data_IF_564895758953
#
_entry.id   IF_564895758953
#
_cell.length_a   1.000
_cell.length_b   1.000
_cell.length_c   1.000
_cell.angle_alpha   90.00
_cell.angle_beta   90.00
_cell.angle_gamma   90.00
#
_symmetry.space_group_name_H-M   'P 1'
#
loop_
_entity.id
_entity.type
_entity.pdbx_description
1 polymer ?
#
# COMPACT_ATOMS: atom_id res chain seq x y z
N UNK A 1 51.43 19.93 -4.40
CA UNK A 1 51.74 19.61 -3.40
C UNK A 1 50.82 19.32 -2.37
N UNK A 2 50.82 18.08 -2.01
CA UNK A 2 50.95 17.63 -0.37
C UNK A 2 48.95 17.70 -0.47
N UNK A 3 48.24 16.35 -0.66
CA UNK A 3 48.21 15.06 0.33
C UNK A 3 47.75 15.37 1.73
N UNK A 4 46.90 15.21 2.39
CA UNK A 4 46.44 14.57 3.18
C UNK A 4 44.89 14.03 4.00
N UNK A 5 43.96 12.90 3.86
CA UNK A 5 44.91 11.36 4.89
C UNK A 5 43.77 11.31 4.81
N UNK A 6 43.56 9.56 4.67
CA UNK A 6 42.88 8.52 4.79
C UNK A 6 42.65 8.50 6.56
N UNK A 7 41.05 7.66 6.90
CA UNK A 7 40.71 6.66 8.18
C UNK A 7 39.69 6.37 7.12
N UNK A 8 39.87 4.73 6.69
CA UNK A 8 38.95 4.10 7.50
C UNK A 8 39.07 3.78 8.79
N UNK A 9 37.71 2.98 9.36
CA UNK A 9 37.76 2.30 10.47
C UNK A 9 36.33 1.35 10.75
N UNK A 10 36.75 0.42 10.48
CA UNK A 10 35.56 -0.54 10.82
C UNK A 10 34.95 -0.53 12.49
N UNK A 11 34.24 -1.33 12.88
CA UNK A 11 34.10 -2.24 13.60
C UNK A 11 32.83 -3.07 13.65
N UNK A 12 32.99 -4.46 13.52
CA UNK A 12 31.85 -5.38 13.90
C UNK A 12 31.83 -4.91 15.02
N UNK A 13 30.78 -5.43 15.43
CA UNK A 13 30.48 -6.32 17.15
C UNK A 13 29.16 -7.12 16.71
N UNK A 14 29.17 -8.19 16.40
CA UNK A 14 28.74 -9.62 16.57
C UNK A 14 28.26 -9.69 17.79
N UNK A 15 26.88 -10.06 18.23
CA UNK A 15 26.41 -10.39 19.31
C UNK A 15 24.88 -11.29 19.23
N UNK A 16 25.79 -12.52 19.84
CA UNK A 16 25.18 -13.46 19.43
C UNK A 16 24.68 -13.70 21.07
N UNK A 17 23.81 -13.83 21.45
CA UNK A 17 22.90 -14.82 23.09
C UNK A 17 21.75 -15.79 22.08
N UNK A 18 22.34 -16.93 21.53
CA UNK A 18 22.73 -18.03 22.69
C UNK A 18 21.09 -18.48 23.58
N UNK A 19 20.98 -19.44 22.61
CA UNK A 19 19.33 -20.19 23.29
C UNK A 19 19.10 -20.49 24.76
N UNK A 20 18.25 -20.21 25.11
CA UNK A 20 17.32 -20.72 26.55
C UNK A 20 16.41 -21.52 26.48
N UNK A 21 16.89 -22.62 26.30
CA UNK A 21 15.95 -24.15 26.15
C UNK A 21 15.08 -23.96 27.47
N UNK A 22 13.54 -23.78 27.81
CA UNK A 22 12.67 -24.05 28.33
C UNK A 22 11.79 -24.94 27.93
N UNK A 23 11.84 -26.12 27.59
CA UNK A 23 10.90 -27.58 28.18
C UNK A 23 9.44 -26.61 28.74
N UNK A 24 8.56 -26.51 28.51
CA UNK A 24 7.06 -27.37 29.00
C UNK A 24 6.07 -27.36 28.07
N UNK A 25 5.05 -28.21 28.75
CA UNK A 25 4.42 -29.30 27.93
C UNK A 25 3.06 -28.73 27.60
N UNK A 26 1.75 -29.03 26.76
CA UNK A 26 0.82 -28.91 26.64
C UNK A 26 0.62 -27.45 26.62
N UNK A 27 -0.24 -27.40 25.42
CA UNK A 27 -1.90 -28.49 25.38
C UNK A 27 -2.48 -27.86 23.94
N UNK A 28 -2.54 -29.07 22.89
CA UNK A 28 -3.24 -28.69 21.62
C UNK A 28 -4.53 -28.58 22.01
N UNK A 29 -5.40 -27.53 21.64
CA UNK A 29 -7.12 -27.47 21.56
C UNK A 29 -7.22 -28.79 21.13
N UNK A 30 -8.66 -29.57 21.43
CA UNK A 30 -9.13 -30.64 20.57
C UNK A 30 -9.90 -30.77 19.38
N UNK A 31 -9.48 -31.50 18.49
CA UNK A 31 -10.49 -31.40 17.43
C UNK A 31 -11.88 -31.41 17.71
N UNK A 32 -12.44 -30.42 17.20
CA UNK A 32 -14.10 -30.79 17.08
C UNK A 32 -14.47 -32.44 16.26
N UNK A 33 -15.11 -33.63 16.53
CA UNK A 33 -15.50 -34.49 16.06
C UNK A 33 -16.93 -34.03 15.05
N UNK A 34 -17.03 -34.09 14.12
CA UNK A 34 -18.32 -34.14 13.26
C UNK A 34 -18.75 -35.00 13.62
N UNK A 35 -20.32 -35.02 13.97
CA UNK A 35 -21.42 -35.77 14.10
C UNK A 35 -22.44 -35.65 13.10
N UNK A 36 -22.42 -36.86 12.63
CA UNK A 36 -23.77 -36.88 11.41
C UNK A 36 -25.03 -37.80 11.57
N UNK A 37 -26.11 -37.40 11.26
CA UNK A 37 -27.09 -38.11 10.88
C UNK A 37 -28.24 -38.24 13.03
N UNK A 38 -29.47 -37.19 12.77
CA UNK A 38 -30.77 -37.96 12.62
C UNK A 38 -31.70 -37.64 11.51
N UNK A 39 -32.53 -38.45 10.69
CA UNK A 39 -33.31 -38.26 9.81
C UNK A 39 -34.51 -37.97 10.80
N UNK A 40 -35.40 -37.37 10.13
CA UNK A 40 -36.93 -37.23 9.59
C UNK A 40 -37.52 -35.88 8.87
N UNK A 41 -37.84 -37.45 7.90
CA UNK A 41 -39.20 -36.66 6.74
C UNK A 41 -40.01 -35.90 6.89
N UNK A 42 -40.43 -34.64 6.29
CA UNK A 42 -41.63 -33.47 6.09
C UNK A 42 -41.57 -33.08 4.96
N UNK A 43 -41.95 -33.71 4.23
CA UNK A 43 -42.30 -33.20 2.68
C UNK A 43 -43.46 -32.22 2.95
N UNK A 44 -43.58 -31.50 1.95
CA UNK A 44 -44.03 -29.98 1.44
C UNK A 44 -43.85 -29.04 1.51
N UNK A 45 -44.05 -28.24 -0.05
CA UNK A 45 -44.62 -26.97 -0.58
C UNK A 45 -43.04 -25.70 -0.43
N UNK A 46 -42.62 -25.96 -1.58
CA UNK A 46 -42.97 -24.95 -2.93
C UNK A 46 -42.52 -23.64 -1.94
N UNK A 47 -41.40 -22.73 -2.69
CA UNK A 47 -42.08 -21.39 -3.20
C UNK A 47 -41.61 -20.16 -2.02
N UNK A 48 -40.74 -20.10 -2.12
CA UNK A 48 -39.92 -18.12 -2.02
C UNK A 48 -38.33 -17.82 -1.78
N UNK A 49 -38.31 -18.06 -3.71
CA UNK A 49 -36.35 -17.09 -3.39
C UNK A 49 -36.59 -16.05 -2.16
N UNK A 50 -35.32 -16.08 -1.16
CA UNK A 50 -35.28 -14.74 -1.02
C UNK A 50 -33.98 -15.05 -0.13
N UNK A 51 -32.76 -14.14 -0.83
CA UNK A 51 -31.45 -13.46 -0.85
C UNK A 51 -30.74 -14.58 -1.51
N UNK A 52 -29.62 -14.71 -2.02
CA UNK A 52 -28.37 -13.63 -1.99
C UNK A 52 -29.21 -12.03 -1.63
N UNK A 53 -28.76 -11.49 -1.05
CA UNK A 53 -29.26 -9.51 -1.04
C UNK A 53 -27.73 -9.45 -2.19
N UNK A 54 -28.06 -8.99 -3.33
CA UNK A 54 -27.50 -8.34 -4.15
C UNK A 54 -27.09 -6.80 -2.93
N UNK A 55 -26.83 -7.30 -1.96
CA UNK A 55 -26.02 -6.77 -1.45
C UNK A 55 -24.96 -5.73 -2.52
N UNK A 56 -25.38 -4.53 -2.99
CA UNK A 56 -24.43 -3.92 -3.69
C UNK A 56 -24.11 -3.39 -2.11
N UNK A 57 -23.38 -4.13 -1.17
CA UNK A 57 -22.24 -3.27 -0.68
C UNK A 57 -21.55 -2.08 -1.56
N UNK A 58 -22.32 -0.55 -1.31
CA UNK A 58 -20.84 0.07 -1.61
C UNK A 58 -19.89 0.12 -0.64
N UNK A 59 -19.00 -0.72 -0.71
CA UNK A 59 -17.97 -1.11 -0.13
C UNK A 59 -17.43 0.23 0.15
N UNK A 60 -17.46 0.95 1.46
CA UNK A 60 -16.40 2.35 1.79
C UNK A 60 -15.36 1.44 1.93
N UNK A 61 -14.80 0.81 1.08
CA UNK A 61 -13.68 0.61 1.69
C UNK A 61 -12.58 1.64 1.77
N UNK A 62 -11.93 2.26 2.74
CA UNK A 62 -11.27 2.59 2.94
C UNK A 62 -9.55 2.79 2.42
N UNK A 63 -9.52 1.47 1.10
CA UNK A 63 -8.06 1.29 0.71
C UNK A 63 -8.78 1.62 -0.70
N UNK A 64 -8.05 2.44 -1.53
CA UNK A 64 -8.25 2.54 -3.04
C UNK A 64 -7.01 1.56 -3.61
N UNK A 65 -7.38 0.88 -4.50
CA UNK A 65 -6.63 -0.24 -5.21
C UNK A 65 -5.58 0.43 -6.02
N UNK A 66 -4.77 0.41 -6.39
CA UNK A 66 -3.66 0.81 -7.48
C UNK A 66 -2.92 -0.14 -8.16
N UNK A 67 -2.62 -0.29 -9.55
CA UNK A 67 -2.37 -1.61 -10.36
C UNK A 67 -0.99 -1.02 -10.79
N UNK A 68 0.30 -0.99 -9.80
CA UNK A 68 1.89 -0.99 -10.11
C UNK A 68 2.44 -0.99 -11.27
N UNK A 69 1.65 -2.33 -11.86
CA UNK A 69 2.56 -2.73 -13.13
C UNK A 69 2.20 -2.06 -14.40
N UNK A 70 1.09 -1.19 -14.28
CA UNK A 70 0.37 -0.42 -15.48
C UNK A 70 1.19 1.03 -15.15
N UNK A 71 2.53 0.98 -15.12
CA UNK A 71 2.96 2.67 -15.41
C UNK A 71 2.83 3.39 -14.18
N UNK A 72 2.58 3.01 -12.90
CA UNK A 72 2.52 3.84 -11.45
C UNK A 72 3.71 3.71 -10.85
N UNK A 73 4.14 4.87 -10.69
CA UNK A 73 5.29 5.47 -9.30
C UNK A 73 5.09 6.12 -8.55
N UNK A 74 5.87 6.14 -7.31
CA UNK A 74 5.58 6.85 -6.13
C UNK A 74 6.88 7.31 -5.74
N UNK A 75 6.63 8.57 -4.57
CA UNK A 75 7.45 8.88 -4.29
C UNK A 75 7.25 9.45 -2.65
N UNK A 76 7.93 9.11 -1.39
CA UNK A 76 7.54 9.96 -0.22
C UNK A 76 8.68 10.56 0.44
N UNK A 77 9.57 11.21 -0.96
CA UNK A 77 10.55 12.42 -0.62
C UNK A 77 10.22 13.60 -1.66
N UNK A 78 8.91 14.21 -1.69
CA UNK A 78 8.36 15.11 -2.97
C UNK A 78 9.05 16.27 -2.62
N UNK A 79 9.98 16.41 -3.98
CA UNK A 79 10.70 17.82 -3.98
C UNK A 79 9.51 18.39 -4.91
N UNK A 80 9.81 20.12 -5.12
CA UNK A 80 8.92 21.01 -5.49
C UNK A 80 9.56 21.19 -6.98
N UNK A 81 8.81 21.90 -8.27
CA UNK A 81 9.31 21.87 -9.29
C UNK A 81 10.08 21.03 -10.05
N UNK A 82 8.94 19.39 -10.09
CA UNK A 82 9.36 18.67 -10.63
C UNK A 82 11.04 17.99 -10.87
N UNK A 83 11.25 18.13 -9.35
CA UNK A 83 12.45 17.74 -9.24
C UNK A 83 12.22 16.00 -8.62
N UNK A 84 11.11 16.07 -7.89
CA UNK A 84 10.78 14.69 -7.33
C UNK A 84 10.65 13.51 -8.20
N UNK A 85 11.72 12.78 -7.68
CA UNK A 85 12.04 11.43 -8.22
C UNK A 85 11.13 10.43 -7.78
N UNK A 86 10.42 9.85 -9.14
CA UNK A 86 9.72 8.42 -8.64
C UNK A 86 9.61 7.39 -8.98
N UNK A 87 9.77 6.25 -7.96
CA UNK A 87 10.15 4.96 -7.93
C UNK A 87 9.04 4.00 -8.41
N UNK A 88 9.36 3.03 -9.60
CA UNK A 88 8.35 2.02 -9.78
C UNK A 88 7.52 1.21 -8.35
N UNK A 89 6.37 1.31 -8.69
CA UNK A 89 5.70 0.67 -7.85
C UNK A 89 5.08 -0.86 -8.28
N UNK A 90 5.69 -1.74 -6.98
CA UNK A 90 5.70 -3.11 -7.48
C UNK A 90 4.87 -3.52 -6.67
N UNK A 91 4.16 -4.25 -8.05
CA UNK A 91 2.80 -5.12 -7.83
C UNK A 91 1.73 -4.60 -7.71
N UNK A 92 0.41 -5.17 -6.96
CA UNK A 92 -0.90 -4.27 -6.46
C UNK A 92 -0.91 -3.77 -4.54
N UNK A 93 -0.75 -1.93 -4.97
CA UNK A 93 -1.00 -1.62 -3.51
C UNK A 93 -2.58 -1.32 -3.20
N UNK A 94 -2.96 -1.27 -2.07
CA UNK A 94 -4.28 -0.97 -1.30
C UNK A 94 -3.44 -0.04 -0.70
N UNK A 95 -3.91 1.52 -0.97
CA UNK A 95 -3.66 2.92 -0.41
C UNK A 95 -4.87 2.71 0.33
N UNK A 96 -4.50 3.28 1.85
CA UNK A 96 -5.51 3.55 2.75
C UNK A 96 -5.52 5.01 2.65
N UNK A 97 -6.66 5.63 1.52
CA UNK A 97 -6.50 7.20 1.76
C UNK A 97 -6.90 8.23 2.69
N UNK A 98 -7.87 7.22 3.69
CA UNK A 98 -8.31 7.79 5.32
C UNK A 98 -6.75 8.66 5.85
N UNK A 99 -5.33 7.94 5.88
CA UNK A 99 -4.18 8.26 6.75
C UNK A 99 -3.97 9.80 6.04
N UNK A 100 -4.70 10.36 4.89
CA UNK A 100 -4.33 11.57 4.81
C UNK A 100 -5.45 12.45 4.83
N UNK A 101 -4.92 13.89 5.39
CA UNK A 101 -5.91 15.29 5.60
C UNK A 101 -6.28 15.68 4.38
N UNK A 102 -5.87 15.81 3.30
CA UNK A 102 -5.81 16.64 1.93
C UNK A 102 -5.41 15.67 0.58
N UNK A 103 -6.17 15.15 -0.18
CA UNK A 103 -5.79 14.99 -1.79
C UNK A 103 -5.59 16.37 -2.36
N UNK A 104 -4.57 16.04 -3.57
CA UNK A 104 -4.44 17.16 -4.83
C UNK A 104 -3.79 16.50 -5.87
N UNK A 105 -4.29 17.18 -7.14
CA UNK A 105 -3.59 16.41 -8.17
C UNK A 105 -3.06 17.16 -9.35
N UNK A 106 -2.13 17.43 -10.13
CA UNK A 106 -0.88 17.77 -10.85
C UNK A 106 -0.77 16.90 -12.35
N UNK A 107 -0.71 17.59 -12.87
CA UNK A 107 -0.12 17.04 -14.55
C UNK A 107 0.70 18.05 -14.92
N UNK A 108 2.25 16.81 -15.53
CA UNK A 108 3.10 17.56 -15.30
C UNK A 108 4.27 16.18 -15.66
N UNK A 109 5.48 16.95 -16.12
CA UNK A 109 6.62 16.20 -16.31
C UNK A 109 7.39 15.49 -15.38
N UNK A 110 7.69 14.71 -14.29
CA UNK A 110 8.50 14.06 -13.82
C UNK A 110 9.69 13.25 -13.54
N UNK A 111 10.33 13.10 -12.48
CA UNK A 111 11.73 12.36 -12.98
C UNK A 111 11.00 11.13 -12.35
N UNK A 112 11.47 9.98 -13.36
CA UNK A 112 11.24 8.12 -12.70
C UNK A 112 12.27 7.45 -12.73
N UNK A 113 12.66 7.18 -11.67
CA UNK A 113 13.79 6.08 -11.23
C UNK A 113 13.41 4.67 -12.17
N UNK A 114 15.01 4.26 -11.52
CA UNK A 114 14.64 2.59 -11.44
C UNK A 114 14.55 1.73 -10.16
N UNK A 115 14.58 0.80 -9.80
CA UNK A 115 14.24 -0.23 -8.68
C UNK A 115 15.83 0.33 -8.05
N UNK A 116 16.54 0.49 -8.48
CA UNK A 116 17.77 0.82 -7.48
C UNK A 116 17.96 2.28 -6.91
N UNK A 117 16.71 3.02 -7.80
CA UNK A 117 17.01 4.41 -7.25
C UNK A 117 17.63 5.42 -8.05
N UNK A 118 18.27 4.98 -9.01
CA UNK A 118 18.82 5.63 -10.34
C UNK A 118 17.45 6.65 -11.10
N UNK A 119 18.18 7.60 -11.67
CA UNK A 119 17.27 8.20 -12.56
C UNK A 119 17.29 7.64 -13.54
N UNK A 120 16.05 7.33 -14.17
CA UNK A 120 16.15 6.87 -15.63
C UNK A 120 15.64 7.78 -16.68
N UNK A 121 14.36 8.63 -16.72
CA UNK A 121 13.79 9.33 -17.79
C UNK A 121 12.74 10.28 -16.46
N UNK A 122 12.63 11.51 -17.58
CA UNK A 122 11.24 12.56 -17.77
C UNK A 122 10.41 11.65 -18.15
N UNK A 123 9.57 11.97 -17.41
CA UNK A 123 8.06 11.53 -18.20
C UNK A 123 6.95 12.02 -18.14
N UNK A 124 6.09 12.38 -19.17
CA UNK A 124 4.93 13.42 -18.46
C UNK A 124 3.94 12.37 -17.90
N UNK A 125 2.75 12.79 -17.36
CA UNK A 125 1.55 11.93 -16.52
C UNK A 125 0.75 12.83 -15.23
N UNK A 126 0.32 12.14 -14.55
CA UNK A 126 -0.47 12.32 -13.42
C UNK A 126 -0.33 12.26 -12.43
N UNK A 127 -0.11 12.97 -11.18
CA UNK A 127 0.35 13.05 -10.22
C UNK A 127 -1.00 13.19 -9.45
N UNK A 128 -0.78 12.06 -8.47
CA UNK A 128 -2.00 12.10 -6.73
C UNK A 128 -0.72 12.37 -5.77
N UNK A 129 -1.10 13.75 -4.78
CA UNK A 129 -0.30 13.81 -3.62
C UNK A 129 -1.01 13.52 -2.85
N UNK A 130 -0.71 13.25 -1.28
CA UNK A 130 -1.39 12.70 -0.35
C UNK A 130 -0.57 13.52 1.03
N UNK A 131 -1.53 14.19 1.22
CA UNK A 131 -0.89 15.49 2.15
C UNK A 131 -1.10 15.22 3.38
N UNK A 132 -0.09 15.50 4.30
CA UNK A 132 -0.44 15.06 5.99
C UNK A 132 0.09 16.42 6.81
N UNK A 133 -0.94 16.58 7.81
CA UNK A 133 -0.76 17.64 8.70
C UNK A 133 0.94 16.97 9.76
N UNK A 134 2.33 18.19 9.68
CA UNK A 134 3.34 17.94 10.73
C UNK A 134 2.95 18.52 12.14
N UNK A 135 2.45 18.25 13.10
CA UNK A 135 1.97 19.05 14.03
C UNK A 135 3.45 19.79 14.54
N UNK A 136 4.61 19.60 15.08
CA UNK A 136 5.72 20.16 15.27
C UNK A 136 6.20 21.36 14.35
N UNK A 137 5.91 21.47 12.77
CA UNK A 137 6.20 22.60 12.01
C UNK A 137 4.27 23.45 11.42
N UNK A 138 3.46 23.02 12.16
CA UNK A 138 2.23 23.40 11.75
C UNK A 138 2.20 23.36 10.37
N UNK A 139 2.61 22.66 9.46
CA UNK A 139 1.82 22.64 7.84
C UNK A 139 1.87 21.32 7.56
N UNK A 140 0.83 21.47 6.52
CA UNK A 140 1.10 20.41 5.62
C UNK A 140 1.93 20.49 4.47
N UNK A 141 2.31 18.69 4.47
CA UNK A 141 3.32 18.41 3.61
C UNK A 141 2.78 17.36 2.94
N UNK A 142 3.63 17.13 1.51
CA UNK A 142 3.14 15.54 0.41
C UNK A 142 3.53 14.71 1.49
N UNK A 143 3.05 14.17 1.89
CA UNK A 143 3.55 12.86 2.71
C UNK A 143 3.99 11.40 1.79
N UNK A 144 3.30 11.61 0.98
CA UNK A 144 3.33 10.43 -0.09
C UNK A 144 2.70 11.27 -1.89
N UNK A 145 3.30 10.87 -2.79
CA UNK A 145 2.62 11.03 -4.20
C UNK A 145 2.81 9.81 -5.05
N UNK A 146 1.88 9.62 -5.89
CA UNK A 146 1.67 8.41 -6.95
C UNK A 146 1.69 9.41 -8.13
N UNK A 147 2.74 8.82 -9.29
CA UNK A 147 2.47 9.55 -10.35
C UNK A 147 2.38 8.15 -11.55
N UNK A 148 1.18 8.76 -12.39
CA UNK A 148 0.50 7.50 -13.28
C UNK A 148 0.93 8.20 -14.68
N UNK A 149 1.78 7.01 -15.50
CA UNK A 149 2.22 7.88 -16.94
C UNK A 149 0.74 6.96 -17.70
N UNK A 150 -0.15 5.91 -17.13
CA UNK A 150 -1.14 5.53 -17.92
C UNK A 150 -2.44 6.42 -17.17
N UNK A 151 -3.43 6.56 -17.92
CA UNK A 151 -4.51 7.71 -17.83
C UNK A 151 -5.48 6.69 -17.25
N UNK A 152 -6.08 5.50 -17.65
CA UNK A 152 -6.83 5.06 -17.87
C UNK A 152 -6.78 3.91 -16.26
N UNK A 153 -5.72 3.50 -15.66
CA UNK A 153 -5.07 3.33 -14.07
C UNK A 153 -5.52 5.02 -13.15
N UNK A 154 -5.22 5.70 -13.90
CA UNK A 154 -5.47 7.12 -13.22
C UNK A 154 -6.95 7.55 -12.96
N UNK A 155 -7.60 7.04 -14.40
CA UNK A 155 -9.45 7.19 -14.23
C UNK A 155 -9.84 6.15 -13.49
N UNK A 156 -9.50 5.49 -12.72
CA UNK A 156 -9.98 4.26 -12.27
C UNK A 156 -9.86 4.52 -10.86
N UNK A 157 -8.50 4.88 -10.52
CA UNK A 157 -7.90 5.81 -9.22
C UNK A 157 -8.61 6.43 -8.74
N UNK A 158 -8.91 7.62 -9.70
CA UNK A 158 -10.20 8.44 -9.05
C UNK A 158 -11.88 8.34 -9.31
N UNK A 159 -11.75 7.58 -9.71
CA UNK A 159 -13.91 6.80 -9.90
C UNK A 159 -13.91 6.10 -8.31
N UNK A 160 -12.35 5.49 -7.60
CA UNK A 160 -12.36 4.76 -6.69
C UNK A 160 -12.42 5.86 -5.51
N UNK A 161 -11.85 7.16 -5.59
CA UNK A 161 -11.70 8.04 -5.05
C UNK A 161 -13.11 8.72 -4.58
N UNK A 162 -13.65 9.04 -5.42
CA UNK A 162 -15.27 9.66 -5.31
C UNK A 162 -16.13 8.68 -4.92
N UNK A 163 -15.76 7.89 -4.64
CA UNK A 163 -16.80 6.58 -3.95
C UNK A 163 -16.20 6.29 -2.55
N UNK A 164 -15.14 6.74 -1.90
CA UNK A 164 -14.72 7.33 -0.52
C UNK A 164 -15.98 7.65 0.50
#
# INVERSE_FOLDING_TARGET
MELCGLQSSSNGHTHVQEWHHETSAGFLPPKRKRSDLTNMTGDRCDSSSAFPAKETAKNHSRFVRIDGQRGVYYSESFEPNGSTLYLPVCGTVLANMHKYEQISFEQGCFCVGDETGGFRQRVQGQALHCWRYRKDVRKLFIALSYFFTNCDVFQEVLSSLECL
#
